data_IF_148443600185
#
_entry.id   IF_148443600185
#
_cell.length_a   1.000
_cell.length_b   1.000
_cell.length_c   1.000
_cell.angle_alpha   90.00
_cell.angle_beta   90.00
_cell.angle_gamma   90.00
#
_symmetry.space_group_name_H-M   'P 1'
#
loop_
_entity.id
_entity.type
_entity.pdbx_description
1 polymer ?
#
# COMPACT_ATOMS: atom_id res chain seq x y z
N UNK A 1 -19.15 27.59 4.08
CA UNK A 1 -18.85 26.46 4.13
C UNK A 1 -17.50 26.68 4.72
N UNK A 2 -16.77 26.09 6.03
CA UNK A 2 -15.68 26.37 6.55
C UNK A 2 -14.86 25.21 6.36
N UNK A 3 -13.90 24.99 5.77
CA UNK A 3 -13.16 23.56 5.03
C UNK A 3 -12.05 23.37 6.46
N UNK A 4 -11.94 21.88 7.09
CA UNK A 4 -11.21 21.97 7.90
C UNK A 4 -9.58 22.14 7.55
N UNK A 5 -9.04 22.87 8.34
CA UNK A 5 -7.37 23.11 8.14
C UNK A 5 -6.38 21.79 8.04
N UNK A 6 -5.87 22.28 6.80
CA UNK A 6 -5.28 21.32 5.91
C UNK A 6 -4.22 20.49 6.91
N UNK A 7 -3.96 19.38 6.79
CA UNK A 7 -2.75 18.32 8.05
C UNK A 7 -1.73 18.60 7.57
N UNK A 8 -0.42 18.89 8.25
CA UNK A 8 0.81 18.80 7.48
C UNK A 8 0.55 17.60 7.35
N UNK A 9 1.40 17.15 5.85
CA UNK A 9 2.08 16.14 5.30
C UNK A 9 3.32 14.99 6.04
N UNK A 10 2.91 13.93 5.98
CA UNK A 10 3.38 12.81 6.37
C UNK A 10 4.18 12.05 5.45
N UNK A 11 5.50 11.91 6.03
CA UNK A 11 6.38 10.92 5.07
C UNK A 11 7.22 9.50 5.31
N UNK A 12 7.44 8.69 4.92
CA UNK A 12 7.83 7.75 5.52
C UNK A 12 8.90 7.17 4.22
N UNK A 13 9.99 6.41 4.45
CA UNK A 13 10.97 5.61 4.14
C UNK A 13 11.20 4.38 4.02
N UNK A 14 10.69 3.32 2.67
CA UNK A 14 10.25 2.26 2.49
C UNK A 14 10.63 1.35 1.51
N UNK A 15 12.10 0.04 1.54
CA UNK A 15 12.20 -0.76 0.55
C UNK A 15 11.45 -0.97 -0.55
N UNK A 16 12.42 -0.99 -1.63
CA UNK A 16 11.44 -1.45 -2.84
C UNK A 16 11.61 -3.07 -2.98
N UNK A 17 10.79 -3.99 -3.47
CA UNK A 17 10.06 -5.15 -3.20
C UNK A 17 10.55 -5.59 -4.04
N UNK A 18 11.08 -6.97 -4.08
CA UNK A 18 11.19 -8.14 -5.60
C UNK A 18 10.02 -8.17 -6.06
N UNK A 19 9.81 -8.13 -7.53
CA UNK A 19 8.22 -7.82 -8.45
C UNK A 19 7.82 -9.35 -8.01
N UNK A 20 8.64 -10.24 -7.96
CA UNK A 20 8.11 -11.95 -7.67
C UNK A 20 7.64 -12.07 -6.20
N UNK A 21 8.76 -11.42 -5.05
CA UNK A 21 7.71 -11.41 -3.70
C UNK A 21 6.38 -11.12 -3.47
N UNK A 22 6.09 -9.64 -4.77
CA UNK A 22 4.89 -9.00 -4.45
C UNK A 22 4.16 -9.46 -5.09
N UNK A 23 4.10 -10.48 -6.15
CA UNK A 23 3.10 -11.52 -7.10
C UNK A 23 2.85 -12.43 -6.08
N UNK A 24 3.86 -12.87 -4.94
CA UNK A 24 3.38 -13.55 -4.28
C UNK A 24 2.43 -13.65 -2.93
N UNK A 25 3.07 -12.29 -2.52
CA UNK A 25 1.94 -11.71 -1.15
C UNK A 25 0.66 -11.37 -1.76
N UNK A 26 0.78 -10.88 -3.00
CA UNK A 26 -0.84 -9.90 -3.70
C UNK A 26 -1.62 -11.16 -4.55
N UNK A 27 -1.15 -12.11 -4.38
CA UNK A 27 -1.53 -13.09 -5.13
C UNK A 27 -2.12 -14.63 -4.40
N UNK A 28 -2.06 -14.40 -2.81
CA UNK A 28 -2.72 -15.08 -1.81
C UNK A 28 -4.13 -14.47 -1.71
N UNK A 29 -5.08 -15.49 -1.47
CA UNK A 29 -6.48 -14.95 -0.97
C UNK A 29 -6.09 -14.93 0.54
N UNK A 30 -6.32 -13.84 1.27
CA UNK A 30 -6.06 -13.16 2.35
C UNK A 30 -7.67 -12.88 3.04
N UNK A 31 -8.45 -13.31 2.29
CA UNK A 31 -9.99 -12.80 2.70
C UNK A 31 -10.39 -11.32 2.16
N UNK A 32 -11.98 -11.15 2.60
CA UNK A 32 -12.46 -10.15 1.67
C UNK A 32 -12.50 -8.69 1.90
N UNK A 33 -11.40 -8.43 2.83
CA UNK A 33 -10.56 -7.16 2.63
C UNK A 33 -9.25 -7.12 1.84
N UNK A 34 -8.53 -8.08 1.47
CA UNK A 34 -7.45 -8.49 0.58
C UNK A 34 -7.45 -9.78 -0.38
N UNK A 35 -8.32 -9.45 -1.50
CA UNK A 35 -8.77 -10.32 -2.47
C UNK A 35 -7.56 -10.15 -3.25
N UNK A 36 -6.73 -11.70 -3.84
CA UNK A 36 -6.05 -11.65 -4.89
C UNK A 36 -5.26 -10.68 -5.58
N UNK A 37 -4.54 -10.39 -5.98
CA UNK A 37 -4.31 -9.33 -7.06
C UNK A 37 -3.43 -9.13 -8.10
N UNK A 38 -3.53 -8.89 -9.02
CA UNK A 38 -2.54 -9.22 -10.14
C UNK A 38 -1.87 -8.01 -10.43
N UNK A 39 -0.18 -8.70 -10.15
CA UNK A 39 0.93 -7.02 -9.89
C UNK A 39 1.49 -7.66 -11.31
N UNK A 40 1.16 -6.26 -11.91
CA UNK A 40 1.73 -6.05 -13.52
C UNK A 40 3.14 -5.42 -13.60
N UNK A 41 3.76 -5.64 -14.61
CA UNK A 41 5.03 -5.86 -15.27
C UNK A 41 5.73 -4.29 -14.85
N UNK A 42 4.55 -2.97 -14.97
CA UNK A 42 5.04 -1.83 -14.93
C UNK A 42 4.36 -1.46 -13.51
N UNK A 43 3.99 -2.07 -12.78
CA UNK A 43 4.28 -1.63 -11.23
C UNK A 43 5.34 -1.67 -10.38
N UNK A 44 5.84 -1.21 -9.38
CA UNK A 44 6.64 -1.19 -8.15
C UNK A 44 6.33 -1.61 -7.17
N UNK A 45 6.30 -2.00 -5.90
CA UNK A 45 6.27 -2.19 -4.86
C UNK A 45 6.70 -2.09 -3.91
N UNK A 46 6.80 -1.24 -2.61
CA UNK A 46 7.77 -1.06 -2.03
C UNK A 46 6.80 -1.00 -0.60
N UNK A 47 7.57 -1.07 1.16
CA UNK A 47 7.02 -1.72 1.84
C UNK A 47 7.74 -3.06 2.95
N UNK A 48 7.19 -3.25 4.06
CA UNK A 48 8.03 -4.46 4.45
C UNK A 48 7.51 -5.34 4.82
N UNK A 49 7.63 -6.32 4.15
CA UNK A 49 6.80 -7.54 4.28
C UNK A 49 5.85 -8.10 5.26
N UNK A 50 6.84 -7.41 6.68
CA UNK A 50 6.31 -7.93 8.04
C UNK A 50 5.41 -7.20 8.36
N UNK A 51 4.90 -5.95 7.19
CA UNK A 51 4.00 -4.57 7.87
C UNK A 51 4.78 -3.74 8.91
N UNK A 52 3.70 -2.66 9.02
CA UNK A 52 4.80 -1.39 10.27
C UNK A 52 4.10 -0.66 9.49
N UNK A 53 4.85 0.38 9.57
CA UNK A 53 4.29 1.95 8.30
C UNK A 53 4.52 1.47 6.86
N UNK A 54 3.67 2.20 6.30
CA UNK A 54 3.04 1.93 5.33
C UNK A 54 2.19 3.39 4.90
N UNK A 55 2.12 3.41 3.37
CA UNK A 55 1.02 4.43 2.82
C UNK A 55 -0.44 4.12 2.96
N UNK A 56 -1.12 5.26 3.64
CA UNK A 56 -3.07 5.08 3.52
C UNK A 56 -3.52 6.09 3.32
N UNK A 57 -4.75 5.26 2.42
CA UNK A 57 -5.39 6.64 1.43
C UNK A 57 -6.01 7.10 2.75
N UNK A 58 -5.78 8.53 2.65
CA UNK A 58 -6.10 9.65 3.38
C UNK A 58 -7.74 10.43 2.86
N UNK A 59 -8.80 9.77 3.17
CA UNK A 59 -9.78 10.30 2.17
C UNK A 59 -10.78 9.15 1.58
N UNK A 60 -11.46 8.63 1.01
CA UNK A 60 -12.96 8.79 1.10
C UNK A 60 -13.97 8.47 2.13
N UNK A 61 -14.85 9.48 3.16
CA UNK A 61 -16.03 9.08 3.90
C UNK A 61 -16.97 10.37 4.01
#
# INVERSE_FOLDING_TARGET
EDLPAPRRLQQLEVPVLALGLCRRLYGTDLGRALPPRHIQDDMICAGHAQGGKDTCKVGEG
#
